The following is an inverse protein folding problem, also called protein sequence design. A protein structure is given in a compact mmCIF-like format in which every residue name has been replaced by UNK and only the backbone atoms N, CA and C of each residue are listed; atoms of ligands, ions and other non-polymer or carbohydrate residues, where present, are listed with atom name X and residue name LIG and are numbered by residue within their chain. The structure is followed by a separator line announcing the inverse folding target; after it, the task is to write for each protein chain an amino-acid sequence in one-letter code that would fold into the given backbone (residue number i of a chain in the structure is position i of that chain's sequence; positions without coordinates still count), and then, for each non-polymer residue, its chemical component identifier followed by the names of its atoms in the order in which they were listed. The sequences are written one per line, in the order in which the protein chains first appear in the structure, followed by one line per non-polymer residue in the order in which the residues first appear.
data_IF_449278645654
#
_entry.id   IF_449278645654
#
_cell.length_a   1.000
_cell.length_b   1.000
_cell.length_c   1.000
_cell.angle_alpha   90.00
_cell.angle_beta   90.00
_cell.angle_gamma   90.00
#
_symmetry.space_group_name_H-M   'P 1'
#
loop_
_entity.id
_entity.type
_entity.pdbx_description
1 polymer ?
#
# COMPACT_ATOMS: atom_id res chain seq x y z
N UNK A 1 -28.60 -14.75 -22.26
CA UNK A 1 -26.94 -13.83 -21.46
C UNK A 1 -26.54 -14.01 -22.57
N UNK A 2 -26.63 -12.30 -23.83
CA UNK A 2 -25.99 -11.84 -24.80
C UNK A 2 -24.63 -11.43 -24.42
N UNK A 3 -23.80 -11.89 -24.99
CA UNK A 3 -22.31 -11.55 -24.80
C UNK A 3 -21.92 -10.05 -24.46
N UNK A 4 -21.72 -9.39 -23.49
CA UNK A 4 -21.29 -8.26 -23.87
C UNK A 4 -20.20 -8.18 -24.73
N UNK A 5 -20.05 -7.64 -25.69
CA UNK A 5 -18.95 -6.82 -26.61
C UNK A 5 -17.87 -6.03 -25.79
N UNK A 6 -16.72 -6.73 -25.92
CA UNK A 6 -15.38 -5.85 -25.08
C UNK A 6 -15.70 -4.20 -25.17
N UNK A 7 -15.30 -3.86 -23.93
CA UNK A 7 -15.78 -2.63 -24.21
C UNK A 7 -14.42 -1.73 -24.89
N UNK A 8 -14.43 -0.51 -25.40
CA UNK A 8 -13.28 0.01 -26.20
C UNK A 8 -12.13 0.08 -25.35
N UNK A 9 -10.99 -0.14 -25.39
CA UNK A 9 -10.06 0.13 -24.70
C UNK A 9 -9.15 1.52 -25.23
N UNK A 10 -8.91 2.52 -23.62
CA UNK A 10 -8.41 3.40 -24.03
C UNK A 10 -6.85 3.49 -23.26
N UNK A 11 -5.71 3.97 -24.08
CA UNK A 11 -4.42 3.78 -22.74
C UNK A 11 -4.15 5.14 -22.63
N UNK A 12 -4.22 5.41 -21.15
CA UNK A 12 -3.75 6.81 -21.09
C UNK A 12 -2.42 6.77 -20.05
N UNK A 13 -1.13 7.77 -21.09
CA UNK A 13 -0.40 7.85 -19.96
C UNK A 13 -0.31 9.67 -19.30
N UNK A 14 -0.08 9.36 -18.00
CA UNK A 14 -0.21 10.79 -17.19
C UNK A 14 0.71 10.59 -16.20
N UNK A 15 0.67 12.58 -16.81
CA UNK A 15 1.83 13.55 -16.45
C UNK A 15 1.06 14.47 -15.72
N UNK A 16 2.26 15.51 -14.72
CA UNK A 16 1.72 16.08 -13.75
C UNK A 16 0.58 17.38 -14.46
N UNK A 17 1.12 17.64 -15.73
CA UNK A 17 0.02 18.94 -16.53
C UNK A 17 -0.39 18.32 -17.73
N UNK A 18 0.10 17.27 -18.33
CA UNK A 18 -0.84 16.89 -19.38
C UNK A 18 -1.63 14.90 -19.73
N UNK A 19 -2.40 14.71 -20.31
CA UNK A 19 -2.64 13.02 -20.08
C UNK A 19 -2.57 12.96 -21.80
N UNK A 20 -1.45 12.21 -22.40
CA UNK A 20 -1.07 11.16 -23.88
C UNK A 20 -2.25 10.58 -23.27
N UNK A 21 -3.13 10.34 -24.51
CA UNK A 21 -4.34 9.47 -25.01
C UNK A 21 -3.96 9.06 -26.22
N UNK A 22 -4.37 7.42 -26.40
CA UNK A 22 -4.21 6.62 -27.24
C UNK A 22 -5.94 5.75 -27.33
N UNK A 23 -6.52 6.02 -28.29
CA UNK A 23 -7.76 5.01 -28.42
C UNK A 23 -7.72 4.98 -29.64
N UNK A 24 -8.93 3.86 -30.22
CA UNK A 24 -8.83 3.23 -31.53
C UNK A 24 -9.92 3.58 -32.77
N UNK A 25 -9.96 3.72 -33.48
CA UNK A 25 -11.35 4.37 -34.32
C UNK A 25 -11.08 3.43 -35.49
N UNK A 26 -12.26 2.49 -36.08
CA UNK A 26 -11.87 1.97 -37.28
C UNK A 26 -10.73 1.13 -37.48
N UNK A 27 -9.91 0.89 -36.59
CA UNK A 27 -8.94 -0.08 -36.71
C UNK A 27 -7.44 0.52 -36.67
N UNK A 28 -7.81 1.80 -36.88
CA UNK A 28 -6.43 2.71 -36.51
C UNK A 28 -6.38 3.81 -35.20
N UNK A 29 -5.20 3.68 -34.64
CA UNK A 29 -4.54 4.44 -33.49
C UNK A 29 -4.79 5.85 -33.77
N UNK A 30 -5.63 6.70 -32.76
CA UNK A 30 -5.77 8.04 -32.63
C UNK A 30 -4.94 8.11 -31.43
N UNK A 31 -4.19 9.28 -31.77
CA UNK A 31 -3.74 10.34 -30.57
C UNK A 31 -4.45 11.65 -30.15
N UNK A 32 -4.47 11.74 -28.45
CA UNK A 32 -4.94 12.92 -28.29
C UNK A 32 -3.89 13.82 -27.07
N UNK A 33 -3.56 14.80 -26.82
CA UNK A 33 -2.64 15.22 -25.98
C UNK A 33 -3.90 16.26 -25.48
N UNK A 34 -4.55 16.07 -23.69
CA UNK A 34 -4.96 17.06 -22.95
C UNK A 34 -4.50 17.29 -21.88
N UNK A 35 -4.57 18.69 -21.44
CA UNK A 35 -4.38 18.78 -20.40
C UNK A 35 -4.97 17.75 -18.66
N UNK A 36 -4.20 18.08 -17.61
CA UNK A 36 -4.53 17.27 -16.63
C UNK A 36 -5.25 17.67 -15.44
N UNK A 37 -6.74 17.86 -16.00
CA UNK A 37 -7.34 19.07 -15.71
C UNK A 37 -9.39 18.62 -15.86
N UNK A 38 -9.93 19.03 -15.13
CA UNK A 38 -11.55 18.62 -15.32
C UNK A 38 -11.78 19.39 -16.86
N UNK A 39 -11.41 20.06 -17.43
CA UNK A 39 -11.82 20.59 -18.73
C UNK A 39 -10.82 20.20 -19.89
N UNK A 40 -9.53 18.78 -19.37
CA UNK A 40 -9.16 17.78 -20.29
C UNK A 40 -9.67 16.78 -20.39
N UNK A 41 -10.28 16.31 -19.20
CA UNK A 41 -10.93 15.30 -18.77
C UNK A 41 -12.25 15.19 -19.62
N UNK A 42 -12.96 16.57 -19.84
CA UNK A 42 -14.18 16.46 -20.74
C UNK A 42 -13.96 16.50 -21.79
N UNK A 43 -12.70 16.47 -22.34
CA UNK A 43 -12.26 16.51 -23.87
C UNK A 43 -11.76 15.21 -23.93
N UNK A 44 -11.32 14.20 -23.30
CA UNK A 44 -11.09 13.01 -23.12
C UNK A 44 -12.30 12.49 -23.80
N UNK A 45 -13.38 12.27 -22.37
CA UNK A 45 -14.63 11.34 -22.81
C UNK A 45 -15.23 12.08 -24.13
N UNK A 46 -15.37 12.82 -24.96
CA UNK A 46 -15.51 13.38 -25.75
C UNK A 46 -15.01 12.68 -27.09
N UNK A 47 -14.15 13.15 -27.09
CA UNK A 47 -13.19 11.91 -27.83
C UNK A 47 -13.54 10.70 -28.14
N UNK A 48 -13.42 9.99 -26.82
CA UNK A 48 -12.92 8.77 -26.75
C UNK A 48 -14.75 8.41 -26.55
N UNK A 49 -15.38 8.66 -26.17
CA UNK A 49 -16.60 7.88 -25.58
C UNK A 49 -16.15 7.46 -23.59
N UNK A 50 -17.46 7.69 -23.09
CA UNK A 50 -17.88 7.26 -21.70
C UNK A 50 -17.65 5.80 -21.28
N UNK A 51 -18.17 5.10 -22.24
CA UNK A 51 -18.16 3.71 -22.02
C UNK A 51 -17.27 3.02 -22.64
N UNK A 52 -16.04 3.40 -21.76
CA UNK A 52 -14.45 2.41 -22.29
C UNK A 52 -13.82 2.09 -20.96
N UNK A 53 -12.85 1.17 -21.40
CA UNK A 53 -11.64 0.55 -20.26
C UNK A 53 -10.49 1.71 -20.91
N UNK A 54 -10.36 2.34 -19.26
CA UNK A 54 -9.68 3.28 -19.55
C UNK A 54 -8.63 3.03 -18.72
N UNK A 55 -7.24 2.30 -19.62
CA UNK A 55 -6.35 1.95 -18.57
C UNK A 55 -4.93 2.63 -18.84
N UNK A 56 -4.27 2.78 -17.33
CA UNK A 56 -3.18 3.82 -17.27
C UNK A 56 -2.51 3.38 -15.73
N UNK A 57 -1.21 3.59 -16.24
CA UNK A 57 -0.09 3.62 -15.31
C UNK A 57 -0.20 4.75 -13.88
N UNK A 58 0.02 4.20 -12.75
CA UNK A 58 0.19 4.19 -11.29
C UNK A 58 1.24 5.68 -11.65
N UNK A 59 1.05 7.15 -12.03
CA UNK A 59 2.08 8.32 -11.68
C UNK A 59 1.67 9.17 -10.79
N UNK A 60 2.19 8.57 -9.18
CA UNK A 60 2.35 9.53 -8.02
C UNK A 60 0.38 9.71 -8.08
N UNK A 61 0.16 10.97 -7.59
CA UNK A 61 -1.16 11.34 -6.97
C UNK A 61 -1.73 11.69 -8.52
N UNK A 62 -1.28 12.25 -9.58
CA UNK A 62 -1.42 12.39 -11.02
C UNK A 62 -2.84 11.74 -11.82
N UNK A 63 -2.77 10.77 -11.31
CA UNK A 63 -3.59 9.36 -12.11
C UNK A 63 -5.02 9.35 -11.38
N UNK A 64 -5.07 10.03 -10.47
CA UNK A 64 -6.37 9.80 -9.37
C UNK A 64 -7.25 10.71 -9.40
N UNK A 65 -7.01 12.16 -10.16
CA UNK A 65 -8.33 12.67 -10.54
C UNK A 65 -8.50 12.68 -11.64
N UNK A 66 -8.45 12.37 -12.87
CA UNK A 66 -8.80 10.95 -13.66
C UNK A 66 -9.04 9.90 -13.89
N UNK A 67 -8.67 9.50 -13.19
CA UNK A 67 -9.36 7.82 -12.76
C UNK A 67 -10.79 8.50 -11.91
N UNK A 68 -11.13 8.87 -10.83
CA UNK A 68 -12.49 9.38 -10.67
C UNK A 68 -13.77 9.90 -11.35
N UNK A 69 -12.75 11.07 -12.04
CA UNK A 69 -14.11 11.65 -13.15
C UNK A 69 -14.18 10.62 -14.25
N UNK A 70 -13.11 9.41 -14.50
CA UNK A 70 -13.94 8.96 -15.88
C UNK A 70 -14.80 7.59 -14.90
N UNK A 71 -14.50 7.23 -13.86
CA UNK A 71 -15.40 6.53 -13.07
C UNK A 71 -16.70 6.68 -13.00
N UNK A 72 -16.99 8.23 -12.54
CA UNK A 72 -17.77 8.62 -12.66
C UNK A 72 -18.98 9.23 -13.65
N UNK A 73 -18.41 9.07 -15.05
CA UNK A 73 -18.91 9.09 -16.08
C UNK A 73 -19.04 7.60 -16.77
N UNK A 74 -19.29 6.67 -15.74
CA UNK A 74 -19.26 5.46 -15.66
C UNK A 74 -18.37 4.75 -16.66
N UNK A 75 -16.96 4.91 -16.85
CA UNK A 75 -16.08 4.17 -17.38
C UNK A 75 -15.30 3.01 -16.72
N UNK A 76 -15.21 2.07 -17.04
CA UNK A 76 -14.12 1.13 -16.48
C UNK A 76 -12.90 1.44 -16.02
N UNK A 77 -12.18 1.60 -15.18
CA UNK A 77 -10.49 2.15 -15.29
C UNK A 77 -10.19 1.07 -14.85
N UNK A 78 -8.87 1.14 -15.46
CA UNK A 78 -7.21 0.36 -14.75
C UNK A 78 -6.12 0.92 -14.36
N UNK A 79 -5.80 0.87 -13.17
CA UNK A 79 -4.51 1.52 -12.91
C UNK A 79 -3.33 0.39 -12.51
N UNK A 80 -2.41 0.51 -13.23
CA UNK A 80 -1.26 -0.42 -13.41
C UNK A 80 -0.60 -0.43 -12.62
N UNK A 81 0.13 -0.93 -12.28
CA UNK A 81 1.98 -1.10 -11.72
C UNK A 81 3.04 -0.41 -12.26
N UNK A 82 3.53 0.62 -12.61
CA UNK A 82 4.23 0.91 -13.66
C UNK A 82 5.44 -0.17 -14.16
N UNK A 83 5.58 -1.23 -13.00
CA UNK A 83 6.73 -2.42 -13.63
C UNK A 83 6.18 -3.58 -14.10
N UNK A 84 4.85 -3.93 -14.37
CA UNK A 84 3.78 -4.52 -15.09
C UNK A 84 3.99 -3.96 -16.78
N UNK A 85 4.06 -2.60 -16.68
CA UNK A 85 3.57 -2.08 -17.90
C UNK A 85 5.59 -1.83 -18.53
N UNK A 86 6.18 -1.93 -18.03
CA UNK A 86 7.82 -2.07 -18.06
C UNK A 86 8.15 -3.09 -18.81
N UNK A 87 7.92 -4.34 -17.62
CA UNK A 87 8.32 -5.46 -18.35
C UNK A 87 7.84 -5.91 -19.39
N UNK A 88 5.70 -5.54 -19.89
CA UNK A 88 5.21 -5.86 -20.45
C UNK A 88 6.02 -5.43 -22.00
N UNK A 89 6.42 -3.65 -22.23
CA UNK A 89 7.14 -3.53 -23.38
C UNK A 89 8.41 -3.62 -23.34
N UNK A 90 9.35 -4.76 -22.27
CA UNK A 90 10.44 -5.65 -22.58
C UNK A 90 10.25 -6.76 -23.46
N UNK A 91 9.48 -7.72 -23.15
CA UNK A 91 8.95 -7.98 -23.56
C UNK A 91 8.23 -8.76 -25.13
N UNK A 92 8.44 -7.26 -25.20
CA UNK A 92 7.83 -7.18 -27.37
C UNK A 92 8.72 -6.07 -27.27
N UNK A 93 10.30 -6.54 -26.99
CA UNK A 93 11.26 -5.42 -27.60
C UNK A 93 11.51 -4.21 -27.82
N UNK A 94 10.34 -3.62 -27.48
CA UNK A 94 9.62 -2.44 -27.63
C UNK A 94 10.71 -1.24 -27.22
N UNK A 95 11.65 -0.33 -28.47
CA UNK A 95 12.11 0.55 -28.61
C UNK A 95 11.64 2.38 -28.07
N UNK A 96 12.29 2.97 -27.71
CA UNK A 96 11.95 4.73 -27.71
C UNK A 96 11.28 5.11 -26.37
N UNK A 97 11.54 6.19 -25.71
CA UNK A 97 10.36 6.14 -24.79
C UNK A 97 9.49 7.78 -25.40
N UNK A 98 8.42 7.98 -25.42
CA UNK A 98 7.62 8.82 -25.83
C UNK A 98 6.36 8.73 -25.19
N UNK A 99 5.53 10.04 -24.93
CA UNK A 99 4.28 9.85 -23.99
C UNK A 99 3.06 8.99 -25.03
N UNK A 100 3.10 9.34 -26.15
CA UNK A 100 2.34 8.50 -27.54
C UNK A 100 2.77 7.11 -27.17
N UNK A 101 3.65 6.49 -27.39
CA UNK A 101 4.08 5.39 -27.05
C UNK A 101 3.63 4.98 -25.82
N UNK A 102 3.95 5.28 -24.94
CA UNK A 102 3.63 4.73 -23.86
C UNK A 102 1.98 4.87 -23.27
N UNK A 103 1.18 5.61 -23.52
CA UNK A 103 -0.05 5.27 -23.97
C UNK A 103 -0.49 4.06 -24.51
N UNK A 104 -0.10 4.37 -26.28
CA UNK A 104 0.00 3.12 -27.27
C UNK A 104 0.02 1.75 -26.26
N UNK A 105 1.10 1.51 -25.61
CA UNK A 105 1.43 0.27 -24.63
C UNK A 105 0.13 0.22 -23.69
N UNK A 106 -0.31 1.23 -23.05
CA UNK A 106 -1.47 0.54 -22.53
C UNK A 106 -2.59 0.57 -22.51
N UNK A 107 -2.79 0.86 -23.90
CA UNK A 107 -3.80 0.36 -24.69
C UNK A 107 -3.90 -1.02 -25.12
N UNK A 108 -2.50 -1.51 -25.73
CA UNK A 108 -2.37 -2.63 -26.02
C UNK A 108 -1.93 -4.46 -25.16
N UNK A 109 -1.73 -3.76 -23.58
CA UNK A 109 -2.08 -4.21 -22.79
C UNK A 109 -3.42 -4.18 -22.04
N UNK A 110 -4.46 -3.47 -22.14
CA UNK A 110 -5.57 -3.30 -21.84
C UNK A 110 -6.28 -4.29 -22.65
N UNK A 111 -6.15 -4.38 -24.22
CA UNK A 111 -6.64 -5.59 -25.22
C UNK A 111 -6.09 -6.61 -24.85
N UNK A 112 -4.65 -6.95 -24.84
CA UNK A 112 -4.34 -8.41 -24.26
C UNK A 112 -4.30 -9.09 -23.10
N UNK A 113 -4.58 -8.71 -22.49
CA UNK A 113 -4.47 -8.90 -20.90
C UNK A 113 -5.78 -9.03 -20.08
N UNK A 114 -6.59 -9.43 -19.23
CA UNK A 114 -6.97 -9.19 -18.05
C UNK A 114 -7.14 -8.75 -16.68
N UNK A 115 -7.46 -7.17 -17.15
CA UNK A 115 -7.05 -5.94 -16.52
C UNK A 115 -8.26 -6.11 -14.59
N UNK A 116 -7.51 -6.13 -13.87
CA UNK A 116 -8.35 -5.70 -13.01
C UNK A 116 -8.91 -3.92 -12.73
N UNK A 117 -10.05 -4.13 -12.58
CA UNK A 117 -11.08 -2.83 -13.11
C UNK A 117 -10.90 -2.31 -11.06
N UNK A 118 -9.97 -0.65 -11.09
CA UNK A 118 -9.95 0.36 -10.68
C UNK A 118 -10.93 0.80 -9.87
N UNK A 119 -11.49 1.08 -8.75
CA UNK A 119 -12.49 1.64 -7.89
C UNK A 119 -11.97 2.08 -6.84
N UNK A 120 -12.66 3.51 -6.53
CA UNK A 120 -12.10 4.08 -6.05
C UNK A 120 -12.34 3.65 -4.30
N UNK A 121 -10.95 4.16 -3.41
CA UNK A 121 -11.43 4.30 -2.34
C UNK A 121 -12.47 5.21 -1.68
N UNK A 122 -12.98 4.26 -0.43
CA UNK A 122 -13.55 5.19 0.26
C UNK A 122 -13.34 6.27 1.08
N UNK A 123 -13.96 7.30 1.25
CA UNK A 123 -13.99 9.01 1.33
C UNK A 123 -12.52 8.96 2.87
N UNK A 124 -12.93 8.25 3.75
CA UNK A 124 -12.85 8.17 5.52
C UNK A 124 -10.99 7.36 5.00
N UNK A 125 -10.73 6.43 4.21
CA UNK A 125 -9.75 5.78 3.54
C UNK A 125 -8.78 6.68 2.93
N UNK A 126 -9.31 7.32 2.07
CA UNK A 126 -8.77 8.16 1.30
C UNK A 126 -7.72 9.39 2.37
N UNK A 127 -8.66 10.06 3.18
CA UNK A 127 -8.21 11.15 3.85
C UNK A 127 -7.38 10.65 5.27
N UNK A 128 -7.59 9.35 6.08
CA UNK A 128 -6.77 8.61 6.61
C UNK A 128 -5.19 8.22 6.36
N UNK A 129 -5.27 8.15 4.34
CA UNK A 129 -3.89 7.90 3.83
C UNK A 129 -3.19 9.17 4.07
N UNK A 130 -3.88 10.05 3.97
CA UNK A 130 -3.56 11.73 4.20
C UNK A 130 -3.01 12.48 4.99
N UNK A 131 -3.49 11.72 5.99
CA UNK A 131 -3.18 12.52 7.32
C UNK A 131 -2.17 11.46 7.95
N UNK A 132 -1.83 9.91 7.25
CA UNK A 132 -1.05 9.70 7.78
C UNK A 132 0.19 9.94 6.78
N UNK A 133 0.31 9.87 5.76
CA UNK A 133 1.61 10.96 4.84
C UNK A 133 1.89 11.96 5.98
N UNK A 134 1.05 13.03 6.43
CA UNK A 134 1.43 13.63 7.14
C UNK A 134 2.29 13.75 8.21
N UNK A 135 1.61 12.75 9.18
CA UNK A 135 2.25 11.87 10.13
C UNK A 135 3.49 11.69 10.26
N UNK A 136 3.48 10.90 8.93
CA UNK A 136 5.18 10.34 8.44
C UNK A 136 5.88 11.36 8.61
N UNK A 137 5.98 12.46 7.93
CA UNK A 137 6.44 13.83 7.38
C UNK A 137 6.59 14.54 9.45
N UNK A 138 6.02 14.48 9.31
CA UNK A 138 6.35 15.37 10.75
C UNK A 138 7.12 14.38 12.05
N UNK A 139 6.93 13.67 12.34
CA UNK A 139 7.78 12.44 12.41
C UNK A 139 8.93 12.48 11.88
N UNK A 140 9.22 12.38 11.29
CA UNK A 140 11.01 12.53 9.81
C UNK A 140 11.20 14.00 10.56
N UNK A 141 10.66 15.00 10.50
CA UNK A 141 11.14 16.31 11.00
C UNK A 141 11.19 16.21 12.36
N UNK A 142 10.57 15.74 13.24
CA UNK A 142 10.65 15.49 14.53
C UNK A 142 11.85 14.85 15.02
N UNK A 143 12.32 14.17 14.39
CA UNK A 143 13.40 13.17 14.65
C UNK A 143 14.78 13.54 13.96
N UNK A 144 14.95 14.62 13.22
CA UNK A 144 15.52 15.55 12.71
C UNK A 144 16.12 16.46 13.55
N UNK A 145 15.06 17.07 14.12
CA UNK A 145 15.12 17.96 15.25
C UNK A 145 15.54 17.51 16.66
N UNK A 146 15.52 16.27 17.40
CA UNK A 146 15.76 16.12 18.06
C UNK A 146 17.07 15.56 17.91
N UNK A 147 17.71 15.16 16.66
CA UNK A 147 19.34 14.78 16.60
C UNK A 147 19.93 16.45 16.29
N UNK A 148 19.40 17.31 15.91
CA UNK A 148 20.39 18.55 16.15
C UNK A 148 20.42 19.13 17.10
N UNK A 149 19.21 18.86 17.96
CA UNK A 149 19.29 19.53 19.26
C UNK A 149 20.31 18.63 20.19
N UNK A 150 20.26 17.64 20.22
CA UNK A 150 20.92 16.56 20.83
C UNK A 150 22.78 16.67 20.52
N UNK A 151 23.16 17.11 19.19
CA UNK A 151 24.01 17.15 18.99
C UNK A 151 24.84 18.80 19.41
N UNK A 152 23.82 19.82 19.10
CA UNK A 152 24.54 21.36 20.15
C UNK A 152 24.53 21.03 21.33
N UNK A 153 23.84 20.28 22.02
CA UNK A 153 24.17 20.24 23.37
C UNK A 153 25.60 19.24 23.79
N UNK A 154 26.17 18.66 22.53
CA UNK A 154 27.58 17.76 23.08
C UNK A 154 28.74 18.68 22.10
N UNK A 155 28.18 19.74 21.95
CA UNK A 155 29.33 20.68 21.32
C UNK A 155 29.79 21.65 22.81
N UNK A 156 31.39 21.93 22.65
CA UNK A 156 32.26 22.51 23.80
C UNK A 156 31.61 24.16 24.25
N UNK A 157 30.75 24.84 23.15
CA UNK A 157 30.65 26.03 23.51
C UNK A 157 29.19 25.66 22.76
N UNK A 158 27.85 26.14 23.79
CA UNK A 158 26.58 25.65 23.79
C UNK A 158 25.65 27.27 23.70
N UNK A 159 25.29 27.46 22.51
CA UNK A 159 24.21 28.76 22.75
C UNK A 159 22.72 27.78 23.46
N UNK A 160 22.65 28.99 24.36
CA UNK A 160 21.07 28.86 25.04
C UNK A 160 19.84 29.23 23.83
N UNK A 161 19.76 29.86 23.70
CA UNK A 161 18.71 30.19 22.93
C UNK A 161 18.70 29.07 21.64
N UNK A 162 20.05 28.62 20.89
CA UNK A 162 19.70 28.14 20.04
C UNK A 162 19.18 26.45 20.40
N UNK A 163 19.41 26.02 21.76
CA UNK A 163 19.28 24.63 22.00
C UNK A 163 17.32 25.57 22.35
N UNK A 164 17.11 26.40 23.45
CA UNK A 164 15.74 27.03 23.08
C UNK A 164 14.57 26.66 22.09
N UNK A 165 15.26 27.51 21.44
CA UNK A 165 14.65 27.39 19.53
C UNK A 165 14.41 25.83 19.22
N UNK A 166 14.96 25.06 19.58
CA UNK A 166 15.13 23.04 18.92
C UNK A 166 14.60 22.75 19.68
N UNK A 167 14.26 23.10 21.33
CA UNK A 167 13.03 22.33 22.20
C UNK A 167 11.58 23.11 21.40
N UNK A 168 11.56 24.22 21.67
CA UNK A 168 10.46 24.43 21.25
C UNK A 168 9.56 24.08 20.04
N UNK A 169 10.53 23.88 19.34
CA UNK A 169 10.15 23.28 17.38
C UNK A 169 9.80 21.68 17.84
N UNK A 170 10.62 21.17 18.63
CA UNK A 170 10.36 19.81 18.65
C UNK A 170 9.05 19.63 19.53
N UNK A 171 8.91 20.29 20.51
CA UNK A 171 7.73 20.22 21.40
C UNK A 171 5.97 20.30 20.42
N UNK A 172 6.26 21.67 19.57
CA UNK A 172 5.64 21.91 18.43
C UNK A 172 5.31 20.82 17.56
N UNK A 173 6.35 20.52 17.34
CA UNK A 173 6.25 18.67 16.14
C UNK A 173 5.79 17.69 16.94
N UNK A 174 6.08 17.66 17.86
CA UNK A 174 5.54 16.56 19.22
C UNK A 174 3.94 16.58 19.29
N UNK A 175 3.06 17.78 19.51
CA UNK A 175 2.10 17.64 19.90
C UNK A 175 1.07 17.52 18.26
N UNK A 176 1.98 18.28 17.15
CA UNK A 176 0.95 18.23 15.65
C UNK A 176 1.16 16.89 15.76
N UNK A 177 2.33 15.96 15.52
CA UNK A 177 2.00 14.52 15.49
C UNK A 177 0.94 13.73 16.14
N UNK A 178 0.76 14.11 18.19
CA UNK A 178 0.01 13.81 18.54
C UNK A 178 -1.46 13.86 18.11
N UNK A 179 -1.93 15.27 17.39
CA UNK A 179 -2.56 15.80 17.18
C UNK A 179 -3.28 14.47 16.17
N UNK A 180 -2.42 14.72 14.92
CA UNK A 180 -2.72 13.99 13.54
C UNK A 180 -2.91 12.80 13.89
N UNK A 181 -1.71 11.84 14.63
CA UNK A 181 -2.31 10.69 14.83
C UNK A 181 -3.53 10.34 15.73
N UNK A 182 -4.21 11.23 16.29
CA UNK A 182 -5.59 10.98 17.63
C UNK A 182 -6.66 11.02 16.57
N UNK A 183 -6.65 12.14 15.43
CA UNK A 183 -7.58 12.03 14.66
C UNK A 183 -7.60 11.23 13.05
N UNK A 184 -6.62 11.05 13.03
CA UNK A 184 -6.81 9.67 12.15
C UNK A 184 -7.55 8.09 13.14
N UNK A 185 -6.77 8.15 14.05
CA UNK A 185 -7.82 6.90 14.61
C UNK A 185 -8.76 7.06 14.87
N UNK A 186 -9.01 8.47 15.32
CA UNK A 186 -10.56 8.50 15.59
C UNK A 186 -11.51 8.22 14.16
N UNK A 187 -11.01 8.49 12.96
CA UNK A 187 -11.87 8.46 12.25
C UNK A 187 -11.97 7.19 11.42
N UNK A 188 -11.09 6.28 11.75
CA UNK A 188 -10.65 4.78 11.68
C UNK A 188 -11.82 4.19 12.72
N UNK A 189 -11.70 4.42 13.76
CA UNK A 189 -12.56 4.04 14.82
C UNK A 189 -14.39 4.12 14.56
N UNK A 190 -14.60 5.38 14.00
CA UNK A 190 -15.83 5.52 13.76
C UNK A 190 -16.02 5.13 12.65
N UNK A 191 -15.59 4.87 11.51
CA UNK A 191 -15.93 4.20 10.44
C UNK A 191 -15.56 2.14 10.32
N UNK A 192 -14.76 1.71 11.03
CA UNK A 192 -14.37 0.14 11.40
C UNK A 192 -14.09 -0.11 12.97
N UNK A 193 -15.48 -0.08 13.60
CA UNK A 193 -15.05 0.10 15.14
C UNK A 193 -15.72 -1.56 15.36
N UNK A 194 -15.94 -2.74 14.79
CA UNK A 194 -16.03 -3.79 14.83
C UNK A 194 -15.01 -4.39 14.12
N UNK A 195 -13.76 -3.95 13.47
CA UNK A 195 -12.78 -4.62 12.91
C UNK A 195 -11.83 -4.02 13.76
N UNK A 196 -11.76 -2.49 14.09
CA UNK A 196 -10.96 -2.39 15.41
C UNK A 196 -10.74 -2.95 16.71
N UNK A 197 -12.41 -3.67 17.29
CA UNK A 197 -12.59 -3.81 18.38
C UNK A 197 -11.75 -6.08 18.25
N UNK A 198 -11.91 -6.27 16.91
CA UNK A 198 -11.24 -7.69 16.43
C UNK A 198 -9.77 -7.92 16.62
N UNK A 199 -9.26 -6.52 15.86
CA UNK A 199 -7.82 -6.45 15.92
C UNK A 199 -7.38 -6.27 17.18
N UNK A 200 -7.93 -5.42 18.28
CA UNK A 200 -7.72 -5.03 19.48
C UNK A 200 -7.19 -6.59 20.14
N UNK A 201 -8.51 -7.33 19.73
CA UNK A 201 -8.59 -8.91 20.57
C UNK A 201 -7.21 -9.70 20.52
N UNK A 202 -6.43 -9.38 19.41
CA UNK A 202 -4.94 -9.80 19.24
C UNK A 202 -3.54 -9.60 20.07
N UNK A 203 -3.06 -10.42 20.59
CA UNK A 203 -2.44 -10.40 21.87
C UNK A 203 -1.14 -9.80 21.37
N UNK A 204 -0.83 -8.76 21.62
CA UNK A 204 0.21 -7.93 20.72
C UNK A 204 -0.04 -6.73 19.50
N UNK A 205 -1.40 -6.80 19.56
CA UNK A 205 -1.97 -5.52 18.47
C UNK A 205 -2.69 -4.47 19.58
N UNK A 206 -2.21 -3.05 19.57
CA UNK A 206 -2.88 -1.87 20.22
C UNK A 206 -3.29 -1.14 19.20
N UNK A 207 -3.94 -0.36 20.20
CA UNK A 207 -5.36 0.73 19.18
C UNK A 207 -4.17 1.46 18.07
N UNK A 208 -2.84 1.71 17.93
CA UNK A 208 -2.50 2.39 16.84
C UNK A 208 -2.07 1.27 15.63
N UNK A 209 -1.84 0.25 15.90
CA UNK A 209 -1.47 -0.65 15.22
C UNK A 209 -2.68 -1.15 14.51
N UNK A 210 -3.97 -1.63 15.41
CA UNK A 210 -4.85 -2.03 14.12
C UNK A 210 -5.47 -1.13 13.55
N UNK A 211 -5.53 0.15 13.85
CA UNK A 211 -5.77 1.58 13.21
C UNK A 211 -4.84 1.43 11.73
N UNK A 212 -3.20 1.41 11.74
CA UNK A 212 -2.35 1.24 10.99
C UNK A 212 -2.67 0.12 9.85
N UNK A 213 -3.10 -1.06 10.35
CA UNK A 213 -3.66 -2.51 9.94
C UNK A 213 -4.99 -2.39 9.02
N UNK A 214 -5.76 -1.13 9.69
CA UNK A 214 -6.97 -1.30 8.86
C UNK A 214 -6.39 -0.37 7.35
N UNK A 215 -5.98 0.51 7.85
CA UNK A 215 -5.82 1.37 6.66
C UNK A 215 -4.72 1.15 5.62
N UNK A 216 -3.88 -0.02 6.35
CA UNK A 216 -3.50 -0.66 5.35
C UNK A 216 -3.50 -1.56 4.21
N UNK A 217 -4.56 -1.92 5.21
CA UNK A 217 -5.61 -3.50 3.80
C UNK A 217 -6.95 -2.84 3.51
N UNK A 218 -6.75 -1.48 3.56
CA UNK A 218 -8.00 -0.82 3.27
C UNK A 218 -9.44 -1.74 4.01
N UNK A 219 -8.92 -1.82 4.78
CA UNK A 219 -10.31 -1.87 5.83
C UNK A 219 -10.34 -3.86 5.73
N UNK A 220 -9.34 -4.79 4.99
CA UNK A 220 -9.53 -5.92 4.57
C UNK A 220 -10.63 -6.40 3.77
N UNK A 221 -11.31 -5.34 2.71
CA UNK A 221 -12.01 -5.47 2.00
C UNK A 221 -11.83 -6.05 0.78
N UNK A 222 -10.69 -5.48 0.42
CA UNK A 222 -10.22 -5.54 -1.21
C UNK A 222 -9.21 -6.90 -1.33
N UNK A 223 -9.09 -8.41 -0.13
CA UNK A 223 -8.19 -9.11 -0.42
C UNK A 223 -8.84 -10.53 -0.12
N UNK A 224 -8.93 -11.19 -0.78
CA UNK A 224 -9.73 -12.86 -1.07
C UNK A 224 -9.02 -13.84 0.23
N UNK A 225 -7.31 -13.18 0.34
CA UNK A 225 -6.49 -14.70 1.28
C UNK A 225 -5.76 -13.42 2.00
N UNK A 226 -5.02 -14.21 3.13
CA UNK A 226 -4.05 -13.69 3.36
C UNK A 226 -2.58 -13.27 2.91
N UNK A 227 -2.19 -14.48 1.94
CA UNK A 227 -1.17 -13.73 1.10
C UNK A 227 -1.10 -13.05 -0.03
N UNK A 228 -2.20 -12.06 -0.32
CA UNK A 228 -2.42 -11.19 -1.05
C UNK A 228 -1.73 -9.95 0.28
N UNK A 229 -2.56 -10.09 1.17
CA UNK A 229 -1.49 -9.34 2.15
C UNK A 229 -0.33 -9.19 2.91
N UNK A 230 0.07 -10.60 2.70
CA UNK A 230 1.70 -10.61 3.16
C UNK A 230 2.18 -10.25 2.03
N UNK A 231 1.96 -10.43 0.70
CA UNK A 231 2.93 -9.62 -0.34
C UNK A 231 2.96 -8.41 -0.56
N UNK A 232 1.47 -7.44 0.18
CA UNK A 232 1.64 -6.69 -0.05
C UNK A 232 2.56 -5.56 1.22
N UNK A 233 2.65 -6.22 2.25
CA UNK A 233 3.70 -5.78 3.20
C UNK A 233 4.66 -5.86 3.19
N UNK A 234 5.36 -6.73 1.45
CA UNK A 234 6.83 -7.22 1.24
C UNK A 234 7.49 -7.89 2.31
N UNK A 235 6.38 -9.09 2.98
CA UNK A 235 7.33 -10.04 4.26
C UNK A 235 7.03 -12.08 3.86
N UNK A 236 6.56 -11.73 2.36
CA UNK A 236 6.67 -12.75 1.79
C UNK A 236 8.40 -13.16 1.37
N UNK A 237 8.61 -14.25 1.55
CA UNK A 237 10.07 -15.00 1.71
C UNK A 237 10.48 -14.89 0.00
N UNK A 238 11.38 -14.91 -0.17
CA UNK A 238 11.57 -15.23 -1.86
C UNK A 238 13.28 -15.91 -1.47
N UNK A 239 12.85 -17.39 -2.44
CA UNK A 239 13.96 -17.95 -2.45
C UNK A 239 14.53 -17.43 -3.43
N UNK A 240 15.61 -17.64 -3.19
CA UNK A 240 17.08 -17.54 -4.35
C UNK A 240 18.13 -18.67 -4.77
N UNK A 241 17.24 -19.42 -5.23
CA UNK A 241 17.76 -21.08 -5.20
C UNK A 241 17.21 -21.18 -6.68
N UNK A 242 18.59 -21.41 -7.37
CA UNK A 242 18.76 -22.26 -8.65
C UNK A 242 19.68 -22.82 -9.08
N UNK A 243 19.86 -24.16 -9.39
CA UNK A 243 20.04 -25.36 -9.30
C UNK A 243 20.61 -26.07 -8.07
N UNK A 244 22.13 -26.68 -8.60
CA UNK A 244 22.59 -27.10 -7.15
C UNK A 244 23.83 -25.83 -6.76
N UNK A 245 23.91 -24.74 -7.36
CA UNK A 245 24.90 -23.85 -7.39
C UNK A 245 24.72 -22.77 -6.93
N UNK A 246 23.30 -22.78 -6.86
CA UNK A 246 23.15 -20.93 -6.00
C UNK A 246 21.96 -21.46 -4.90
N UNK A 247 22.57 -21.48 -3.82
CA UNK A 247 22.64 -21.38 -2.14
C UNK A 247 21.73 -19.86 -1.75
N UNK A 248 21.28 -18.92 -2.20
CA UNK A 248 20.90 -17.48 -1.46
C UNK A 248 20.62 -17.93 -0.33
N UNK A 249 20.50 -16.77 0.56
CA UNK A 249 19.66 -17.11 2.27
C UNK A 249 18.62 -16.51 1.71
N UNK A 250 17.39 -16.68 2.13
CA UNK A 250 16.19 -16.28 1.77
C UNK A 250 15.88 -14.80 2.21
N UNK A 251 15.59 -14.06 1.47
CA UNK A 251 15.23 -12.69 2.11
C UNK A 251 13.93 -12.38 1.48
N UNK A 252 12.98 -11.66 2.92
CA UNK A 252 12.09 -11.21 2.31
C UNK A 252 11.89 -9.79 0.75
N UNK A 253 11.42 -9.73 0.24
CA UNK A 253 10.91 -9.23 -0.97
C UNK A 253 11.20 -7.97 -0.68
N UNK A 254 10.77 -7.40 0.33
CA UNK A 254 10.80 -5.79 0.48
C UNK A 254 10.01 -4.68 -0.22
N UNK A 255 9.39 -5.37 -1.05
CA UNK A 255 8.52 -4.61 -2.55
C UNK A 255 7.55 -3.86 -1.57
N UNK A 256 7.17 -2.94 -1.67
CA UNK A 256 5.94 -2.19 -1.36
C UNK A 256 6.27 -1.68 0.68
N UNK A 257 5.30 -1.64 1.94
CA UNK A 257 5.01 -0.82 2.97
C UNK A 257 6.44 -0.69 3.80
N UNK A 258 7.32 -0.21 3.60
CA UNK A 258 8.02 0.35 4.21
C UNK A 258 7.66 0.62 5.86
N UNK A 259 7.02 1.18 6.03
CA UNK A 259 6.04 1.88 7.08
C UNK A 259 5.25 1.00 7.97
N UNK A 260 4.59 -0.10 7.16
CA UNK A 260 3.77 -1.40 7.89
C UNK A 260 5.08 -2.34 8.64
N UNK A 261 5.83 -2.41 7.54
CA UNK A 261 7.13 -3.52 8.24
C UNK A 261 7.73 -3.26 9.53
N UNK A 262 7.66 -1.44 10.07
CA UNK A 262 8.36 -1.36 10.90
C UNK A 262 7.42 -1.22 11.71
N UNK A 263 6.20 -1.12 11.97
CA UNK A 263 5.36 -1.38 12.61
C UNK A 263 4.82 -2.38 13.33
N UNK A 264 4.94 -3.20 12.02
CA UNK A 264 4.94 -4.89 12.35
C UNK A 264 6.00 -5.60 13.73
N UNK A 265 7.26 -5.25 12.75
CA UNK A 265 8.15 -5.42 13.81
C UNK A 265 8.32 -4.45 15.38
N UNK A 266 7.85 -3.94 15.46
CA UNK A 266 7.42 -3.29 16.74
C UNK A 266 6.44 -4.20 17.46
N UNK A 267 5.51 -4.42 16.83
CA UNK A 267 4.16 -5.38 17.85
C UNK A 267 4.53 -6.48 17.58
N UNK A 268 5.23 -7.79 16.96
CA UNK A 268 6.24 -8.96 17.12
C UNK A 268 7.01 -8.88 18.06
N UNK A 269 7.62 -7.50 18.73
CA UNK A 269 8.52 -7.68 19.97
C UNK A 269 7.66 -7.97 21.14
N UNK A 270 6.36 -7.11 21.26
CA UNK A 270 5.54 -7.45 21.95
C UNK A 270 4.49 -8.83 21.99
N UNK A 271 4.10 -9.32 20.91
CA UNK A 271 3.23 -10.47 20.83
C UNK A 271 4.22 -11.79 20.52
N UNK A 272 5.28 -11.57 20.77
CA UNK A 272 6.20 -12.42 21.11
C UNK A 272 6.30 -13.19 22.51
N UNK A 273 6.07 -11.84 23.58
CA UNK A 273 5.80 -12.28 25.08
C UNK A 273 4.42 -12.27 25.61
N UNK A 274 3.35 -11.89 24.55
CA UNK A 274 1.86 -12.00 24.93
C UNK A 274 0.70 -12.75 23.91
N UNK A 275 1.61 -13.47 22.65
CA UNK A 275 0.71 -14.25 22.05
C UNK A 275 1.26 -15.87 22.18
N UNK A 276 1.34 -16.67 23.08
CA UNK A 276 1.19 -17.67 23.25
C UNK A 276 2.05 -18.70 21.37
N UNK A 277 1.29 -18.49 20.89
CA UNK A 277 1.21 -18.96 19.40
C UNK A 277 2.46 -18.13 18.69
N UNK A 278 2.55 -16.97 18.65
CA UNK A 278 3.99 -16.20 18.54
C UNK A 278 4.97 -16.70 19.14
N UNK A 279 4.86 -16.70 20.58
CA UNK A 279 6.40 -17.15 21.44
C UNK A 279 6.32 -18.20 21.12
N UNK A 280 5.74 -19.26 20.69
CA UNK A 280 6.48 -20.54 20.94
C UNK A 280 6.85 -20.59 18.73
N UNK A 281 6.37 -19.83 18.09
CA UNK A 281 7.18 -19.88 16.39
C UNK A 281 8.51 -19.09 16.94
N UNK A 282 8.60 -18.09 18.01
CA UNK A 282 9.51 -17.36 17.76
C UNK A 282 11.14 -18.40 18.58
N UNK A 283 10.83 -18.71 19.55
CA UNK A 283 11.39 -19.88 20.57
C UNK A 283 11.71 -21.06 19.71
N UNK A 284 10.79 -21.74 18.95
CA UNK A 284 11.01 -22.83 18.09
C UNK A 284 11.96 -22.50 16.64
N UNK A 285 11.95 -21.34 16.17
CA UNK A 285 12.96 -20.72 15.35
C UNK A 285 14.14 -20.67 15.68
N UNK A 286 14.09 -20.11 16.93
CA UNK A 286 15.53 -19.43 17.62
C UNK A 286 16.66 -20.89 18.54
N UNK A 287 15.55 -21.68 18.43
CA UNK A 287 16.40 -22.98 19.23
C UNK A 287 16.91 -23.86 17.68
N UNK A 288 16.28 -23.72 16.15
CA UNK A 288 16.75 -24.45 15.20
C UNK A 288 17.79 -23.47 14.38
N UNK A 289 18.27 -22.17 15.78
CA UNK A 289 19.58 -21.72 15.11
C UNK A 289 19.47 -20.45 14.05
N UNK A 290 18.06 -19.84 14.08
CA UNK A 290 17.56 -18.48 13.17
C UNK A 290 17.84 -17.77 14.01
N UNK A 291 19.04 -16.71 13.60
CA UNK A 291 18.64 -15.11 13.96
C UNK A 291 17.34 -14.37 14.04
N UNK A 292 17.48 -13.94 15.46
CA UNK A 292 16.21 -13.64 16.36
C UNK A 292 15.60 -12.76 15.71
N UNK A 293 16.17 -11.48 14.75
CA UNK A 293 15.35 -11.08 13.58
C UNK A 293 14.90 -11.14 12.71
N UNK A 294 14.95 -12.39 11.94
CA UNK A 294 14.60 -13.51 11.34
C UNK A 294 13.33 -14.15 11.89
N UNK A 295 13.43 -14.39 13.40
CA UNK A 295 12.48 -15.02 14.13
C UNK A 295 11.04 -13.97 14.16
N UNK A 296 11.77 -13.02 14.53
CA UNK A 296 10.14 -11.92 14.93
C UNK A 296 9.97 -11.38 13.46
N UNK A 297 10.50 -11.64 12.49
CA UNK A 297 9.70 -11.03 10.93
C UNK A 297 8.79 -12.63 10.79
N UNK A 298 9.43 -13.62 11.02
CA UNK A 298 8.35 -14.50 10.78
C UNK A 298 6.89 -14.53 11.71
N UNK A 299 7.07 -13.88 13.18
CA UNK A 299 5.95 -13.50 14.09
C UNK A 299 5.05 -12.42 13.81
N UNK A 300 5.55 -11.36 12.58
CA UNK A 300 4.97 -10.38 12.13
C UNK A 300 3.95 -11.08 10.88
N UNK A 301 4.70 -11.81 10.02
CA UNK A 301 4.27 -12.62 9.51
C UNK A 301 3.03 -13.56 9.99
N UNK A 302 2.83 -14.19 11.26
CA UNK A 302 1.73 -14.86 11.78
C UNK A 302 0.51 -13.99 12.02
N UNK A 303 1.28 -12.97 13.01
CA UNK A 303 0.68 -11.75 12.99
C UNK A 303 -0.90 -11.32 12.09
N UNK A 304 -0.21 -11.44 10.55
CA UNK A 304 -0.95 -10.43 9.17
C UNK A 304 -1.97 -11.58 9.31
N UNK A 305 -1.70 -13.29 9.60
CA UNK A 305 -2.36 -14.23 9.25
C UNK A 305 -3.29 -13.98 10.46
N UNK A 306 -3.61 -14.23 11.69
CA UNK A 306 -4.02 -13.55 12.31
C UNK A 306 -5.10 -12.77 12.26
N UNK A 307 -4.41 -11.22 11.89
CA UNK A 307 -5.34 -9.89 11.98
C UNK A 307 -6.04 -10.23 10.71
N UNK A 308 -6.06 -11.20 9.65
CA UNK A 308 -6.92 -11.10 8.24
C UNK A 308 -7.93 -12.16 8.34
N UNK A 309 -7.51 -13.27 9.19
CA UNK A 309 -8.62 -14.47 9.58
C UNK A 309 -9.31 -14.22 10.58
N UNK A 310 -8.99 -12.98 11.72
CA UNK A 310 -10.43 -12.43 12.67
C UNK A 310 -11.12 -11.99 12.12
N UNK A 311 -10.49 -10.68 11.44
CA UNK A 311 -11.18 -9.80 10.30
C UNK A 311 -12.45 -10.27 9.55
N UNK A 312 -11.92 -11.41 8.94
CA UNK A 312 -12.77 -12.34 7.88
C UNK A 312 -13.72 -12.99 8.84
N UNK A 313 -13.25 -13.61 9.75
CA UNK A 313 -14.25 -14.45 10.49
C UNK A 313 -15.31 -13.70 11.56
N UNK A 314 -15.40 -12.27 11.63
CA UNK A 314 -15.98 -11.68 12.07
C UNK A 314 -15.80 -11.90 13.95
N UNK A 315 -15.01 -13.23 14.08
CA UNK A 315 -14.96 -13.64 15.64
C UNK A 315 -13.37 -13.17 16.20
N UNK A 316 -14.09 -12.83 17.80
CA UNK A 316 -12.30 -11.92 18.55
C UNK A 316 -11.38 -13.63 18.28
N UNK A 317 -9.97 -13.17 18.94
CA UNK A 317 -9.40 -13.81 18.96
C UNK A 317 -9.21 -14.64 19.94
N UNK A 318 -8.99 -16.05 19.87
CA UNK A 318 -9.33 -17.01 21.08
C UNK A 318 -7.81 -18.31 20.71
N UNK A 319 -7.20 -18.11 22.26
CA UNK A 319 -5.78 -18.66 22.33
C UNK A 319 -5.83 -20.31 22.08
N UNK A 320 -7.12 -20.87 22.07
CA UNK A 320 -6.83 -22.29 22.22
C UNK A 320 -8.20 -22.65 20.94
N UNK A 321 -8.05 -21.44 19.59
CA UNK A 321 -8.85 -22.00 18.09
C UNK A 321 -8.02 -22.68 17.64
N UNK A 322 -8.94 -23.96 17.64
CA UNK A 322 -8.70 -25.07 16.49
C UNK A 322 -9.60 -24.92 15.36
N UNK A 323 -9.00 -24.96 14.42
CA UNK A 323 -9.19 -25.65 13.19
C UNK A 323 -10.45 -26.37 12.89
N UNK A 324 -11.89 -26.36 12.56
CA UNK A 324 -12.49 -27.60 12.10
C UNK A 324 -11.94 -28.43 11.08
N UNK A 325 -11.29 -28.01 10.17
CA UNK A 325 -10.45 -28.80 9.37
C UNK A 325 -9.20 -29.70 10.17
N UNK A 326 -8.72 -29.49 11.54
CA UNK A 326 -8.02 -30.19 12.54
C UNK A 326 -8.71 -31.29 12.97
N UNK A 327 -10.37 -31.29 13.18
CA UNK A 327 -11.24 -32.12 14.25
C UNK A 327 -11.58 -33.22 13.65
N UNK A 328 -11.19 -33.41 11.89
CA UNK A 328 -11.97 -34.65 11.00
C UNK A 328 -10.30 -34.17 10.11
N UNK A 329 -9.71 -35.36 10.50
CA UNK A 329 -8.52 -36.11 9.55
C UNK A 329 -8.40 -36.49 8.41
#
# INVERSE_FOLDING_TARGET
MEPQLPLPVVGIDVSKASLAVCYQVNQQFKHLEVSNSKAGFQQLVKACGAQCLFVMEATGTYNLAVAYYLHEQGGQVAVLNPLVIRRFIQMHLGKGKTDRKDAQWLLRYGQQQAVKVWQPDEQVLVECRQLEQVNEQLIKQKTMVSNSLEALQQQPVISSLACERLQHTLQVLTDQVQAVEAELLALLEQRFQAEMTLLRSIPGIGRKTAGMLLLFAGGFQRFDNYRQLIALAGLSPREYSSGTSIRGKARITKMGGGLIRGKLYMCSMAAKKKNAACQALYERLVAKGKNGKVALIAVCNKLLKQAFAIVKSGQPYQANFTSKLALNP
#
